data_IF_428536299898
#
_entry.id   IF_428536299898
#
_cell.length_a   1.000
_cell.length_b   1.000
_cell.length_c   1.000
_cell.angle_alpha   90.00
_cell.angle_beta   90.00
_cell.angle_gamma   90.00
#
_symmetry.space_group_name_H-M   'P 1'
#
loop_
_entity.id
_entity.type
_entity.pdbx_description
1 polymer ?
#
# COMPACT_ATOMS: atom_id res chain seq x y z
N UNK A 1 11.20 -3.55 -7.17
CA UNK A 1 11.45 -4.76 -6.84
C UNK A 1 13.18 -5.21 -6.88
N UNK A 2 14.10 -4.40 -7.93
CA UNK A 2 15.45 -4.39 -7.66
C UNK A 2 16.18 -4.37 -6.43
N UNK A 3 15.58 -3.21 -6.13
CA UNK A 3 16.65 -2.48 -4.91
C UNK A 3 16.53 -3.61 -3.89
N UNK A 4 15.08 -3.78 -3.27
CA UNK A 4 15.40 -4.55 -2.11
C UNK A 4 15.70 -6.03 -2.16
N UNK A 5 15.68 -6.25 -3.27
CA UNK A 5 16.37 -7.78 -3.54
C UNK A 5 17.47 -7.25 -3.23
N UNK A 6 18.28 -6.72 -3.67
CA UNK A 6 19.99 -6.17 -3.42
C UNK A 6 19.86 -6.56 -2.23
N UNK A 7 19.32 -5.49 -1.45
CA UNK A 7 19.37 -5.28 -0.16
C UNK A 7 19.44 -6.53 0.75
N UNK A 8 18.02 -6.95 0.28
CA UNK A 8 17.87 -8.52 1.17
C UNK A 8 19.34 -9.25 0.88
N UNK A 9 19.82 -9.47 -0.31
CA UNK A 9 21.17 -10.03 -0.41
C UNK A 9 22.14 -9.95 0.32
N UNK A 10 22.35 -8.66 0.35
CA UNK A 10 23.58 -7.70 1.10
C UNK A 10 23.49 -8.08 2.69
N UNK A 11 22.26 -7.98 3.05
CA UNK A 11 22.07 -8.38 4.61
C UNK A 11 22.01 -9.63 5.01
N UNK A 12 22.04 -10.78 3.76
CA UNK A 12 21.88 -11.99 4.23
C UNK A 12 20.73 -12.65 5.02
N UNK A 13 19.95 -12.06 4.72
CA UNK A 13 18.29 -12.37 4.84
C UNK A 13 17.91 -13.88 4.74
N UNK A 14 17.18 -14.57 5.73
CA UNK A 14 16.96 -16.08 5.54
C UNK A 14 15.98 -15.85 4.53
N UNK A 15 15.93 -17.11 3.66
CA UNK A 15 14.72 -17.53 2.23
C UNK A 15 13.44 -17.19 3.01
N UNK A 16 13.10 -17.35 4.06
CA UNK A 16 11.90 -17.69 4.59
C UNK A 16 11.63 -16.15 4.53
N UNK A 17 12.24 -15.23 5.15
CA UNK A 17 12.27 -13.55 5.56
C UNK A 17 12.07 -12.90 4.13
N UNK A 18 13.28 -13.43 3.12
CA UNK A 18 12.94 -12.82 1.54
C UNK A 18 11.51 -13.15 0.95
N UNK A 19 10.87 -14.35 1.52
CA UNK A 19 9.71 -14.59 0.78
C UNK A 19 8.37 -13.76 1.30
N UNK A 20 8.76 -13.58 2.96
CA UNK A 20 7.66 -12.37 3.55
C UNK A 20 7.64 -11.38 2.98
N UNK A 21 8.90 -10.71 2.61
CA UNK A 21 8.99 -9.12 1.98
C UNK A 21 8.92 -9.08 0.89
N UNK A 22 9.10 -9.93 0.09
CA UNK A 22 8.41 -9.98 -1.34
C UNK A 22 6.93 -10.00 -1.90
N UNK A 23 6.61 -11.35 -0.88
CA UNK A 23 4.68 -11.69 -0.71
C UNK A 23 4.13 -10.22 -0.55
N UNK A 24 4.59 -9.29 0.89
CA UNK A 24 4.37 -8.05 1.42
C UNK A 24 4.36 -6.52 0.49
N UNK A 25 4.98 -7.01 -0.57
CA UNK A 25 5.55 -5.78 -1.06
C UNK A 25 4.50 -6.19 -2.67
N UNK A 26 4.26 -7.32 -3.15
CA UNK A 26 3.23 -7.44 -4.22
C UNK A 26 2.04 -7.37 -3.64
N UNK A 27 1.73 -7.68 -2.51
CA UNK A 27 0.13 -7.60 -1.74
C UNK A 27 0.17 -5.98 -1.90
N UNK A 28 0.98 -4.91 -1.34
CA UNK A 28 0.76 -4.01 -1.10
C UNK A 28 0.53 -3.06 -2.53
N UNK A 29 1.61 -3.72 -3.59
CA UNK A 29 1.32 -2.87 -5.44
C UNK A 29 -0.14 -3.17 -5.51
N UNK A 30 -0.44 -4.59 -5.52
CA UNK A 30 -2.03 -4.96 -6.13
C UNK A 30 -3.16 -4.36 -5.03
N UNK A 31 -2.88 -3.98 -3.97
CA UNK A 31 -3.67 -3.40 -3.18
C UNK A 31 -3.58 -2.02 -3.57
N UNK A 32 -2.62 -1.08 -3.78
CA UNK A 32 -2.30 0.72 -3.97
C UNK A 32 -1.92 0.94 -5.24
N UNK A 33 -1.67 0.39 -6.33
CA UNK A 33 -1.11 0.44 -7.51
C UNK A 33 0.17 1.21 -7.53
N UNK A 34 0.94 1.00 -6.31
CA UNK A 34 2.06 2.12 -5.73
C UNK A 34 1.89 3.16 -5.34
N UNK A 35 0.63 3.49 -5.03
CA UNK A 35 0.13 5.25 -4.59
C UNK A 35 0.31 4.80 -2.90
N UNK A 36 1.08 5.93 -2.35
CA UNK A 36 0.71 6.17 -1.30
C UNK A 36 -0.67 7.75 -0.87
N UNK A 37 -1.30 6.75 -0.55
CA UNK A 37 -2.99 7.22 -0.30
C UNK A 37 -2.88 8.28 1.24
N UNK A 38 -1.87 8.07 1.66
CA UNK A 38 -1.83 8.82 3.17
C UNK A 38 -1.28 10.43 2.65
N UNK A 39 -0.32 10.58 1.84
CA UNK A 39 0.62 11.56 1.88
C UNK A 39 -0.41 12.31 0.86
N UNK A 40 -1.35 11.10 -0.41
CA UNK A 40 -1.96 12.17 -1.80
C UNK A 40 -2.97 12.67 -0.94
N UNK A 41 -4.00 12.27 -0.43
CA UNK A 41 -5.06 12.96 0.43
C UNK A 41 -4.66 14.01 1.43
N UNK A 42 -3.08 14.30 1.77
CA UNK A 42 -2.66 14.96 2.59
C UNK A 42 -2.89 16.26 1.70
N UNK A 43 -2.03 16.29 0.48
CA UNK A 43 -2.20 17.30 -0.47
C UNK A 43 -3.57 18.24 -0.61
N UNK A 44 -4.74 17.09 -0.31
CA UNK A 44 -6.14 17.53 -0.37
C UNK A 44 -6.16 18.26 0.73
N UNK A 45 -6.10 19.48 0.75
CA UNK A 45 -6.67 21.02 1.60
C UNK A 45 -7.93 20.69 1.87
N UNK A 46 -8.97 21.08 0.62
CA UNK A 46 -10.14 21.06 0.76
C UNK A 46 -10.29 19.70 1.09
N UNK A 47 -11.95 19.48 2.87
CA UNK A 47 -12.42 18.59 3.34
C UNK A 47 -13.20 17.49 2.60
N UNK A 48 -13.86 18.31 1.69
CA UNK A 48 -15.09 17.60 0.70
C UNK A 48 -14.46 17.10 -0.40
N UNK A 49 -13.10 17.60 -0.99
CA UNK A 49 -12.81 16.56 -1.97
C UNK A 49 -11.66 15.48 -1.13
N UNK A 50 -11.30 15.67 0.00
CA UNK A 50 -10.90 14.61 0.66
C UNK A 50 -11.48 13.51 1.10
N UNK A 51 -12.80 13.47 1.82
CA UNK A 51 -13.63 13.02 2.01
C UNK A 51 -14.35 12.23 0.58
N UNK A 52 -14.50 13.20 -0.77
CA UNK A 52 -14.82 12.24 -1.31
C UNK A 52 -13.87 11.08 -1.91
N UNK A 53 -12.90 11.30 -2.32
CA UNK A 53 -11.21 10.65 -2.40
C UNK A 53 -11.16 9.24 -1.41
N UNK A 54 -11.61 9.85 -0.26
CA UNK A 54 -11.47 8.98 1.45
C UNK A 54 -12.52 7.66 0.77
N UNK A 55 -14.22 8.14 0.19
CA UNK A 55 -15.17 7.19 0.11
C UNK A 55 -15.09 6.60 -1.32
N UNK A 56 -14.03 7.08 -2.46
CA UNK A 56 -13.81 6.32 -3.29
C UNK A 56 -12.95 5.43 -3.42
N UNK A 57 -11.66 5.61 -2.38
CA UNK A 57 -10.33 4.70 -2.51
C UNK A 57 -10.88 3.47 -1.50
N UNK A 58 -11.98 3.82 -0.44
CA UNK A 58 -11.96 2.79 0.64
C UNK A 58 -13.78 2.39 0.38
N UNK A 59 -14.14 2.88 -0.19
CA UNK A 59 -16.25 2.58 -0.21
C UNK A 59 -16.05 0.79 -0.15
N UNK A 60 -15.73 0.73 -1.29
CA UNK A 60 -15.84 -1.10 -1.18
C UNK A 60 -15.79 -1.88 0.34
N UNK A 61 -14.27 -1.37 0.62
CA UNK A 61 -14.00 -1.94 2.24
C UNK A 61 -15.36 -1.87 2.89
N UNK A 62 -15.81 -0.54 3.09
CA UNK A 62 -16.92 -0.02 4.23
C UNK A 62 -17.85 -0.76 3.61
N UNK A 63 -18.57 -0.85 2.27
CA UNK A 63 -19.55 -1.99 2.18
C UNK A 63 -19.57 -3.13 2.13
N UNK A 64 -18.43 -3.68 2.63
CA UNK A 64 -18.14 -5.24 3.27
C UNK A 64 -18.45 -5.21 4.81
N UNK A 65 -18.11 -4.27 5.73
CA UNK A 65 -18.22 -4.13 7.05
C UNK A 65 -19.29 -3.66 7.80
N UNK A 66 -19.99 -2.89 7.15
CA UNK A 66 -21.39 -1.93 7.37
C UNK A 66 -22.56 -3.31 7.01
N UNK A 67 -22.39 -4.35 6.24
CA UNK A 67 -23.29 -5.57 6.05
C UNK A 67 -22.91 -6.48 6.63
#
# INVERSE_FOLDING_TARGET
>A
MKDITSFMRHEHLSKNLKKEVLDYYEYTWQKTGGIDYNNVLKLCDQITLRTDAILHIYGPTFEKVLL
#
